data_IF_876198217841
#
_entry.id   IF_876198217841
#
_cell.length_a   1.000
_cell.length_b   1.000
_cell.length_c   1.000
_cell.angle_alpha   90.00
_cell.angle_beta   90.00
_cell.angle_gamma   90.00
#
_symmetry.space_group_name_H-M   'P 1'
#
loop_
_entity.id
_entity.type
_entity.pdbx_description
1 polymer ?
#
# COMPACT_ATOMS: atom_id res chain seq x y z
N UNK A 1 3.74 -4.43 20.13
CA UNK A 1 3.95 -5.36 21.67
C UNK A 1 2.21 -4.72 21.78
N UNK A 2 1.07 -5.63 21.83
CA UNK A 2 -0.36 -5.08 21.82
C UNK A 2 -1.19 -5.31 23.12
N UNK A 3 -1.13 -4.05 23.47
CA UNK A 3 -1.22 -3.87 25.41
C UNK A 3 -3.17 -4.96 24.99
N UNK A 4 -3.54 -5.56 25.28
CA UNK A 4 -4.59 -6.70 25.64
C UNK A 4 -5.37 -5.61 26.72
N UNK A 5 -6.06 -4.64 26.27
CA UNK A 5 -7.53 -4.08 27.26
C UNK A 5 -8.39 -5.10 28.34
N UNK A 6 -8.13 -4.93 29.48
CA UNK A 6 -9.13 -5.24 29.94
C UNK A 6 -10.59 -4.30 30.41
N UNK A 7 -11.75 -4.39 30.05
CA UNK A 7 -12.63 -3.75 30.20
C UNK A 7 -13.04 -2.30 29.45
N UNK A 8 -13.71 -2.51 28.10
CA UNK A 8 -13.88 -1.22 27.15
C UNK A 8 -15.65 -0.86 27.62
N UNK A 9 -16.47 -0.53 28.89
CA UNK A 9 -17.17 -0.65 29.14
C UNK A 9 -18.14 0.46 28.48
N UNK A 10 -17.21 1.71 28.11
CA UNK A 10 -17.64 2.64 27.84
C UNK A 10 -17.07 3.04 26.39
N UNK A 11 -16.11 2.50 25.32
CA UNK A 11 -15.78 2.67 24.42
C UNK A 11 -16.51 2.53 23.01
N UNK A 12 -17.01 3.34 22.60
CA UNK A 12 -17.64 3.48 20.98
C UNK A 12 -16.74 3.15 19.76
N UNK A 13 -17.03 2.47 19.27
CA UNK A 13 -15.67 2.09 18.08
C UNK A 13 -16.36 2.26 16.69
N UNK A 14 -15.93 3.13 16.20
CA UNK A 14 -16.38 2.88 14.42
C UNK A 14 -16.81 1.57 13.66
N UNK A 15 -15.84 0.88 13.91
CA UNK A 15 -16.25 -0.86 13.48
C UNK A 15 -15.98 -1.75 14.32
N UNK A 16 -16.40 -2.47 14.90
CA UNK A 16 -15.96 -4.20 15.56
C UNK A 16 -16.16 -4.89 14.09
N UNK A 17 -14.71 -5.82 14.23
CA UNK A 17 -14.81 -7.06 13.66
C UNK A 17 -14.83 -8.07 14.49
N UNK A 18 -16.13 -8.79 14.57
CA UNK A 18 -16.42 -9.94 15.50
C UNK A 18 -16.38 -12.00 14.66
N UNK A 19 -16.39 -12.28 15.98
CA UNK A 19 -16.11 -13.66 15.59
C UNK A 19 -15.35 -14.00 14.92
N UNK A 20 -13.95 -13.88 14.34
CA UNK A 20 -13.03 -13.77 13.77
C UNK A 20 -12.30 -14.66 14.21
N UNK A 21 -10.96 -15.51 13.68
CA UNK A 21 -9.88 -15.74 13.95
C UNK A 21 -8.85 -14.96 13.51
N UNK A 22 -7.99 -14.46 14.72
CA UNK A 22 -7.57 -13.12 14.63
C UNK A 22 -6.22 -14.24 14.33
N UNK A 23 -4.88 -13.52 12.94
CA UNK A 23 -3.96 -13.95 12.53
C UNK A 23 -3.28 -12.45 12.94
N UNK A 24 -2.30 -12.15 14.19
CA UNK A 24 -1.75 -10.82 13.92
C UNK A 24 -0.34 -10.46 13.13
N UNK A 25 0.56 -11.81 12.95
CA UNK A 25 1.34 -10.98 12.09
C UNK A 25 2.86 -10.87 13.56
N UNK A 26 2.46 -11.47 14.14
CA UNK A 26 3.38 -11.74 15.24
C UNK A 26 4.44 -12.87 15.20
N UNK A 27 4.20 -13.73 14.30
CA UNK A 27 4.63 -15.53 14.32
C UNK A 27 3.92 -16.10 15.52
N UNK A 28 3.42 -15.79 16.37
CA UNK A 28 2.26 -16.70 17.62
C UNK A 28 1.46 -17.63 16.85
N UNK A 29 0.91 -18.31 18.00
CA UNK A 29 -0.60 -19.02 17.07
C UNK A 29 -2.07 -18.38 17.31
N UNK A 30 -2.99 -18.40 16.15
CA UNK A 30 -3.50 -17.88 15.81
C UNK A 30 -4.83 -18.06 17.04
N UNK A 31 -5.68 -16.79 17.34
CA UNK A 31 -6.56 -16.81 18.47
C UNK A 31 -7.56 -16.25 17.97
N UNK A 32 -9.38 -16.81 18.51
CA UNK A 32 -10.67 -16.45 18.59
C UNK A 32 -10.44 -15.13 19.08
N UNK A 33 -11.20 -14.11 18.61
CA UNK A 33 -11.17 -12.57 19.15
C UNK A 33 -11.72 -11.66 18.44
N UNK A 34 -12.85 -10.39 18.87
CA UNK A 34 -13.21 -9.45 18.26
C UNK A 34 -12.30 -8.93 18.27
N UNK A 35 -12.34 -7.30 17.02
CA UNK A 35 -11.57 -6.72 16.88
C UNK A 35 -11.99 -4.97 16.77
N UNK A 36 -11.79 -4.09 17.79
CA UNK A 36 -12.20 -2.70 17.58
C UNK A 36 -11.62 -1.86 17.19
N UNK A 37 -12.13 -1.07 16.03
CA UNK A 37 -11.20 -0.15 15.31
C UNK A 37 -12.12 1.12 16.08
N UNK A 38 -11.19 2.29 16.08
CA UNK A 38 -12.04 3.74 16.72
C UNK A 38 -11.07 4.83 15.74
N UNK A 39 -11.42 5.82 14.55
CA UNK A 39 -10.03 6.58 14.80
C UNK A 39 -9.16 6.22 13.17
N UNK A 40 -9.64 5.13 12.39
CA UNK A 40 -8.77 4.23 11.87
C UNK A 40 -7.62 3.69 12.92
N UNK A 41 -7.82 3.64 14.19
CA UNK A 41 -7.17 2.57 14.14
C UNK A 41 -7.65 1.28 15.62
N UNK A 42 -6.58 0.15 15.20
CA UNK A 42 -7.39 -1.13 16.14
C UNK A 42 -6.70 -0.47 17.85
N UNK A 43 -8.12 -0.52 18.54
CA UNK A 43 -8.19 0.10 19.93
C UNK A 43 -8.16 -0.92 20.56
N UNK A 44 -8.68 -2.21 20.16
CA UNK A 44 -8.95 -3.43 20.99
C UNK A 44 -8.81 -4.54 20.35
N UNK A 45 -8.24 -5.25 20.79
CA UNK A 45 -8.66 -6.84 20.84
C UNK A 45 -8.77 -7.94 21.83
N UNK A 46 -10.07 -8.05 22.06
CA UNK A 46 -11.01 -9.40 22.99
C UNK A 46 -11.65 -9.51 22.91
N UNK A 47 -12.65 -9.78 23.55
CA UNK A 47 -14.14 -9.63 24.45
C UNK A 47 -14.58 -8.44 24.11
N UNK A 48 -15.15 -8.22 22.88
CA UNK A 48 -16.40 -6.79 22.39
C UNK A 48 -17.77 -7.32 22.76
N UNK A 49 -17.97 -7.94 23.08
CA UNK A 49 -19.49 -8.34 23.41
C UNK A 49 -20.60 -7.37 23.73
N UNK A 50 -20.00 -6.04 24.58
CA UNK A 50 -20.85 -5.80 25.65
C UNK A 50 -20.10 -4.44 24.52
N UNK A 51 -19.50 -4.13 23.94
CA UNK A 51 -18.89 -2.66 22.94
C UNK A 51 -20.02 -2.67 22.59
N UNK A 52 -20.09 -0.74 22.20
CA UNK A 52 -20.55 0.06 21.53
C UNK A 52 -20.04 0.47 20.16
N UNK A 53 -20.88 0.33 19.28
CA UNK A 53 -20.44 0.25 17.89
C UNK A 53 -21.12 1.04 16.38
N UNK A 54 -20.57 1.17 15.47
CA UNK A 54 -21.59 2.14 14.68
C UNK A 54 -21.36 1.05 13.47
N UNK A 55 -20.27 0.50 12.96
CA UNK A 55 -20.57 -0.58 12.20
C UNK A 55 -20.01 -1.65 12.80
N UNK A 56 -20.95 -2.84 12.32
CA UNK A 56 -20.90 -4.67 12.65
C UNK A 56 -20.30 -5.27 11.30
N UNK A 57 -19.16 -6.06 11.49
CA UNK A 57 -18.43 -6.88 10.67
C UNK A 57 -18.48 -8.30 10.94
N UNK A 58 -19.00 -9.40 10.63
CA UNK A 58 -19.00 -10.68 11.04
C UNK A 58 -18.10 -11.32 10.51
N UNK A 59 -17.27 -11.89 11.18
CA UNK A 59 -16.28 -12.73 10.39
C UNK A 59 -16.00 -14.35 11.01
N UNK A 60 -17.61 -15.00 11.18
CA UNK A 60 -17.32 -16.33 11.63
C UNK A 60 -16.91 -16.73 10.48
N UNK A 61 -16.10 -17.85 10.75
CA UNK A 61 -15.29 -18.80 10.28
C UNK A 61 -14.66 -17.77 9.18
N UNK A 62 -14.06 -16.97 9.16
CA UNK A 62 -13.16 -15.85 8.49
C UNK A 62 -11.54 -15.68 9.66
N UNK A 63 -10.90 -15.61 8.69
CA UNK A 63 -9.39 -15.46 8.97
C UNK A 63 -9.26 -13.46 9.13
N UNK A 64 -9.02 -12.99 10.33
CA UNK A 64 -9.19 -11.32 10.34
C UNK A 64 -7.04 -11.62 10.50
N UNK A 65 -6.51 -10.31 9.84
CA UNK A 65 -5.10 -10.44 9.72
C UNK A 65 -4.66 -8.74 9.25
N UNK A 66 -3.85 -8.32 9.48
CA UNK A 66 -3.34 -7.22 8.98
C UNK A 66 -3.64 -7.22 7.35
N UNK A 67 -3.46 -6.35 6.94
CA UNK A 67 -3.43 -6.56 5.18
C UNK A 67 -1.99 -6.44 4.31
N UNK A 68 -2.09 -7.30 3.12
CA UNK A 68 -0.79 -7.71 3.33
C UNK A 68 -0.55 -6.11 2.27
N UNK A 69 1.13 -6.55 2.34
CA UNK A 69 2.27 -5.45 1.40
C UNK A 69 2.73 -6.24 0.60
N UNK A 70 2.26 -6.25 -0.95
CA UNK A 70 3.17 -5.51 -1.82
C UNK A 70 4.50 -5.23 -1.98
N UNK A 71 5.65 -5.78 -1.34
CA UNK A 71 7.42 -4.44 -1.63
C UNK A 71 7.72 -4.73 -2.97
N UNK A 72 7.29 -5.15 -3.92
CA UNK A 72 7.92 -5.23 -5.45
C UNK A 72 6.66 -5.23 -6.70
N UNK A 73 6.22 -4.24 -6.65
CA UNK A 73 5.23 -4.24 -8.11
C UNK A 73 5.69 -3.08 -8.45
N UNK A 74 4.50 -2.91 -10.19
CA UNK A 74 5.12 -2.05 -11.34
C UNK A 74 3.82 -1.16 -10.94
N UNK A 75 3.06 -1.03 -9.89
CA UNK A 75 1.95 -0.41 -10.26
C UNK A 75 1.55 1.22 -9.68
N UNK A 76 2.88 1.85 -10.18
CA UNK A 76 3.15 3.45 -10.44
C UNK A 76 2.05 4.31 -11.47
N UNK A 77 1.32 3.72 -12.26
CA UNK A 77 0.52 4.47 -13.43
C UNK A 77 -0.70 3.62 -12.81
N UNK A 78 -0.74 2.18 -12.38
CA UNK A 78 -2.22 1.84 -12.17
C UNK A 78 -2.50 2.92 -10.95
N UNK A 79 -1.77 3.15 -9.77
CA UNK A 79 -2.54 4.25 -8.40
C UNK A 79 -2.90 5.63 -9.44
N UNK A 80 -2.61 5.93 -10.36
CA UNK A 80 -3.14 6.84 -11.04
C UNK A 80 -4.19 6.70 -11.61
N UNK A 81 -4.16 5.77 -12.69
CA UNK A 81 -5.35 5.18 -13.63
C UNK A 81 -6.50 4.77 -13.05
N UNK A 82 -6.78 3.77 -12.20
CA UNK A 82 -7.35 2.84 -11.59
C UNK A 82 -7.14 2.74 -10.53
N UNK A 83 -7.41 4.08 -9.46
CA UNK A 83 -7.01 4.31 -7.82
C UNK A 83 -7.75 3.18 -7.52
N UNK A 84 -9.11 2.59 -7.77
CA UNK A 84 -9.78 1.41 -7.22
C UNK A 84 -8.85 0.28 -6.44
N UNK A 85 -7.58 -0.17 -7.19
CA UNK A 85 -6.76 -0.99 -6.99
C UNK A 85 -7.82 -2.66 -6.98
N UNK A 86 -8.95 -2.47 -7.49
CA UNK A 86 -9.44 -4.01 -7.10
C UNK A 86 -8.72 -5.14 -7.51
N UNK A 87 -7.96 -5.33 -8.41
CA UNK A 87 -7.04 -6.39 -8.36
C UNK A 87 -6.04 -7.13 -7.51
N UNK A 88 -5.22 -5.69 -6.26
CA UNK A 88 -4.85 -5.86 -5.32
C UNK A 88 -5.88 -6.08 -4.21
N UNK A 89 -7.02 -5.25 -3.72
CA UNK A 89 -7.97 -5.47 -2.57
C UNK A 89 -8.56 -6.69 -2.76
N UNK A 90 -8.66 -7.15 -3.66
CA UNK A 90 -9.15 -8.72 -3.98
C UNK A 90 -8.58 -9.68 -3.35
N UNK A 91 -6.99 -9.23 -3.56
CA UNK A 91 -6.00 -10.45 -3.23
C UNK A 91 -5.83 -9.55 -1.54
N UNK A 92 -6.23 -9.24 -0.70
CA UNK A 92 -5.79 -8.55 0.53
C UNK A 92 -5.06 -7.93 0.62
N UNK A 93 -4.00 -7.53 -0.32
CA UNK A 93 -3.23 -6.25 -0.30
C UNK A 93 -3.86 -4.90 -0.15
N UNK A 94 -2.95 -4.34 0.65
CA UNK A 94 -3.67 -2.51 1.29
C UNK A 94 -2.37 -1.95 1.14
N UNK A 95 -1.29 -2.71 0.91
CA UNK A 95 -0.04 -1.18 0.67
C UNK A 95 0.65 -1.96 -0.44
N UNK A 96 1.42 -0.98 -1.07
CA UNK A 96 1.80 -1.17 -2.21
C UNK A 96 3.66 -0.37 -2.23
N UNK A 97 4.35 -1.00 -2.30
CA UNK A 97 5.80 -0.79 -3.03
C UNK A 97 6.28 -0.47 -4.36
N UNK A 98 6.25 0.48 -5.29
CA UNK A 98 6.66 0.44 -6.40
C UNK A 98 8.18 1.19 -6.57
N UNK A 99 8.71 0.94 -8.15
CA UNK A 99 10.10 1.47 -7.72
C UNK A 99 11.68 0.61 -7.26
N UNK A 100 10.66 -0.60 -6.71
CA UNK A 100 11.85 -1.50 -5.86
C UNK A 100 12.82 -2.45 -6.62
N UNK A 101 12.58 -2.44 -8.56
CA UNK A 101 13.23 -3.50 -9.30
C UNK A 101 13.98 -1.94 -9.67
N UNK A 102 14.15 -1.00 -9.35
CA UNK A 102 15.25 0.04 -10.60
C UNK A 102 14.24 0.72 -11.35
N UNK A 103 13.30 0.33 -11.55
CA UNK A 103 11.84 1.39 -12.58
C UNK A 103 10.93 2.04 -12.17
N UNK A 104 10.73 3.17 -12.33
CA UNK A 104 9.64 4.45 -11.78
C UNK A 104 9.61 5.05 -12.73
N UNK A 105 8.33 6.02 -12.79
CA UNK A 105 7.68 6.82 -13.77
C UNK A 105 8.59 8.34 -13.71
N UNK A 106 8.88 8.49 -12.20
CA UNK A 106 9.67 9.72 -11.87
C UNK A 106 10.87 9.53 -11.40
N UNK A 107 11.83 10.59 -11.89
CA UNK A 107 11.87 11.60 -12.24
C UNK A 107 12.13 11.65 -13.51
N UNK A 108 11.56 11.08 -14.39
CA UNK A 108 11.75 11.47 -16.23
C UNK A 108 10.97 11.90 -17.04
N UNK A 109 11.18 12.82 -18.38
CA UNK A 109 10.09 13.67 -18.93
C UNK A 109 11.07 12.34 -20.20
N UNK A 110 9.70 11.60 -20.83
CA UNK A 110 10.22 10.96 -22.26
C UNK A 110 9.18 10.60 -22.78
N UNK A 111 9.15 11.27 -24.13
CA UNK A 111 7.94 10.19 -24.80
C UNK A 111 7.54 8.76 -24.91
N UNK A 112 8.73 8.28 -25.51
CA UNK A 112 8.52 6.78 -25.44
C UNK A 112 10.00 6.36 -24.70
N UNK A 113 9.47 6.54 -23.65
CA UNK A 113 10.71 5.41 -22.84
C UNK A 113 11.27 4.06 -23.01
N UNK A 114 13.08 4.27 -22.84
CA UNK A 114 13.85 2.71 -23.10
C UNK A 114 13.49 1.73 -22.86
N UNK A 115 13.16 0.73 -22.98
CA UNK A 115 13.76 -0.47 -22.12
C UNK A 115 15.23 -0.15 -21.29
N UNK A 116 14.15 -0.68 -19.61
CA UNK A 116 12.99 -1.73 -19.28
C UNK A 116 12.07 -0.32 -18.79
N UNK A 117 12.08 0.61 -19.06
CA UNK A 117 10.84 1.67 -18.80
C UNK A 117 9.60 1.05 -19.45
N UNK A 118 9.77 1.35 -20.88
CA UNK A 118 8.57 0.52 -21.25
C UNK A 118 7.85 -0.57 -20.82
N UNK A 119 8.39 -1.36 -19.69
CA UNK A 119 7.73 -2.64 -18.88
C UNK A 119 6.00 -1.61 -17.98
N UNK A 120 6.10 -0.37 -17.78
CA UNK A 120 5.53 0.54 -16.79
C UNK A 120 5.04 1.43 -17.55
N UNK A 121 5.85 1.86 -18.41
CA UNK A 121 5.73 3.22 -18.94
C UNK A 121 4.77 3.08 -20.45
N UNK A 122 3.34 3.38 -20.47
CA UNK A 122 2.80 3.81 -21.91
C UNK A 122 3.89 5.37 -22.49
N UNK A 123 3.24 5.47 -23.96
CA UNK A 123 3.42 6.50 -24.56
C UNK A 123 2.80 7.78 -23.18
N UNK A 124 3.45 9.27 -22.93
CA UNK A 124 2.97 10.27 -22.22
C UNK A 124 3.16 9.98 -21.13
N UNK A 125 3.20 8.78 -20.50
CA UNK A 125 3.52 8.49 -19.08
C UNK A 125 4.54 8.79 -18.30
N UNK A 126 5.82 8.92 -18.62
CA UNK A 126 6.94 9.77 -17.94
C UNK A 126 6.52 10.84 -18.51
N UNK A 127 6.05 11.99 -17.38
CA UNK A 127 6.22 13.13 -18.06
C UNK A 127 6.25 14.14 -16.65
N UNK A 128 7.20 13.33 -15.44
CA UNK A 128 7.38 14.41 -14.45
C UNK A 128 8.92 14.96 -14.29
N UNK A 129 9.41 15.66 -14.52
CA UNK A 129 10.45 16.43 -14.12
C UNK A 129 11.42 16.08 -12.82
N UNK A 130 10.73 15.56 -12.01
CA UNK A 130 11.08 15.94 -10.58
C UNK A 130 9.98 14.12 -10.06
N UNK A 131 10.93 13.78 -8.77
CA UNK A 131 9.87 12.93 -8.18
C UNK A 131 8.87 13.80 -7.33
N UNK A 132 8.82 14.86 -6.66
CA UNK A 132 7.58 15.95 -5.83
C UNK A 132 6.76 15.73 -6.58
N UNK A 133 6.83 15.81 -8.35
CA UNK A 133 5.73 16.08 -9.18
C UNK A 133 5.02 14.97 -9.20
N UNK A 134 5.42 13.87 -9.06
CA UNK A 134 4.21 12.51 -9.11
C UNK A 134 3.96 12.33 -8.02
N UNK A 135 4.48 12.79 -6.95
CA UNK A 135 4.02 12.19 -5.28
C UNK A 135 3.01 13.28 -5.52
N UNK A 136 2.69 14.43 -5.94
CA UNK A 136 1.73 15.64 -5.40
C UNK A 136 0.85 15.31 -6.56
N UNK A 137 0.81 14.67 -7.74
CA UNK A 137 -0.48 13.98 -8.68
C UNK A 137 -1.13 12.79 -7.79
N UNK A 138 -0.43 11.71 -7.14
CA UNK A 138 -0.61 10.55 -6.31
C UNK A 138 -1.42 10.99 -5.14
N UNK A 139 -1.19 12.24 -4.53
CA UNK A 139 -1.66 12.67 -3.61
C UNK A 139 -2.92 13.17 -3.46
N UNK A 140 -3.03 14.11 -4.66
CA UNK A 140 -3.92 14.50 -5.18
C UNK A 140 -5.29 13.86 -5.73
N UNK A 141 -5.12 12.56 -5.79
CA UNK A 141 -5.63 11.13 -6.46
C UNK A 141 -5.88 10.31 -5.78
N UNK A 142 -6.06 9.90 -4.48
CA UNK A 142 -5.65 9.06 -3.47
C UNK A 142 -6.16 7.46 -3.77
N UNK A 143 -5.24 6.53 -4.03
CA UNK A 143 -6.21 5.09 -4.54
C UNK A 143 -6.56 4.58 -3.33
N UNK A 144 -7.30 3.43 -3.41
CA UNK A 144 -7.85 2.37 -2.26
C UNK A 144 -6.52 2.09 -1.46
N UNK A 145 -5.33 1.80 -1.49
CA UNK A 145 -4.39 1.17 -1.27
C UNK A 145 -3.36 2.28 -0.37
N UNK A 146 -2.45 2.14 0.37
CA UNK A 146 -1.51 2.53 0.65
C UNK A 146 -0.34 2.72 0.12
N UNK A 147 0.52 3.58 -0.53
CA UNK A 147 1.71 3.71 -1.14
C UNK A 147 2.66 4.46 -1.11
N UNK A 148 3.78 3.13 -1.00
CA UNK A 148 5.20 3.89 -0.99
C UNK A 148 5.84 3.91 -2.22
N UNK A 149 6.83 4.97 -2.59
CA UNK A 149 7.73 4.83 -3.91
C UNK A 149 9.39 4.75 -3.76
N UNK A 150 9.98 4.13 -4.51
CA UNK A 150 11.52 4.40 -4.46
C UNK A 150 11.52 4.85 -6.47
N UNK A 151 12.69 5.76 -5.86
CA UNK A 151 13.48 6.45 -7.08
C UNK A 151 13.92 5.58 -7.93
N UNK A 152 14.22 4.82 -9.38
CA UNK A 152 14.11 3.81 -10.02
C UNK A 152 15.83 4.21 -10.20
N UNK A 153 16.67 3.22 -10.29
CA UNK A 153 17.92 3.69 -10.39
C UNK A 153 18.03 3.46 -12.30
N UNK A 154 17.33 2.69 -12.90
CA UNK A 154 17.03 2.74 -14.41
C UNK A 154 16.59 3.86 -15.18
N UNK A 155 15.77 4.19 -14.45
CA UNK A 155 15.11 5.81 -14.89
C UNK A 155 16.08 6.77 -14.26
N UNK A 156 16.75 6.67 -13.26
CA UNK A 156 17.86 7.95 -13.43
C UNK A 156 18.83 7.69 -14.42
N UNK A 157 19.41 6.57 -14.42
CA UNK A 157 19.91 6.21 -16.08
C UNK A 157 20.01 6.70 -16.87
N UNK A 158 18.03 6.55 -17.40
CA UNK A 158 18.00 6.80 -18.67
C UNK A 158 17.76 8.46 -18.85
N UNK A 159 17.13 8.98 -17.53
CA UNK A 159 16.97 10.82 -17.52
C UNK A 159 18.35 11.16 -17.68
N UNK A 160 19.80 10.90 -17.28
CA UNK A 160 21.22 11.41 -17.31
C UNK A 160 22.11 10.71 -18.12
N UNK A 161 21.89 9.83 -18.58
CA UNK A 161 23.13 9.31 -19.55
C UNK A 161 22.67 9.21 -21.27
N UNK A 162 23.83 9.56 -21.41
CA UNK A 162 23.43 9.24 -23.25
C UNK A 162 23.42 8.14 -23.91
N UNK A 163 24.30 6.89 -23.17
CA UNK A 163 24.11 5.50 -23.71
C UNK A 163 24.15 4.68 -22.30
N UNK A 164 23.41 3.16 -22.28
CA UNK A 164 23.30 2.89 -21.34
C UNK A 164 23.87 1.80 -20.92
N UNK A 165 25.20 1.34 -21.90
CA UNK A 165 25.88 0.10 -22.00
C UNK A 165 26.82 0.56 -21.21
N UNK A 166 27.48 1.32 -20.86
CA UNK A 166 28.40 2.09 -19.79
C UNK A 166 27.84 2.42 -18.68
N UNK A 167 29.54 2.33 -18.09
CA UNK A 167 29.44 3.15 -16.41
C UNK A 167 29.01 4.78 -16.52
N UNK A 168 28.59 5.07 -15.43
CA UNK A 168 27.95 6.42 -15.20
C UNK A 168 29.74 7.16 -14.81
N UNK A 169 29.58 8.06 -15.83
CA UNK A 169 30.59 9.12 -15.08
C UNK A 169 30.59 9.52 -14.26
N UNK A 170 31.85 10.54 -13.45
CA UNK A 170 31.90 11.11 -12.18
C UNK A 170 31.14 12.69 -12.32
N UNK A 171 30.79 13.23 -13.84
CA UNK A 171 30.23 14.36 -13.92
C UNK A 171 28.95 14.43 -14.20
#
# INVERSE_FOLDING_TARGET
MWEYVEMVEDCIFDTVIKNGTVVDGSGGSRFKSDVGIKNNRIKAIGDLSRARYGLKIDAANRIVAPGFIDVHTHDDRVLLTKPTMDMKISQGVTSVVAGNCGISLAPLVADNPPPPLDLIAEAGACRYSTFDQFLQEVEGAPAAVNAAFLVGHSTLRVGTMDSLDRAASST
#
